data_IF_674312119925
#
_entry.id   IF_674312119925
#
_cell.length_a   1.000
_cell.length_b   1.000
_cell.length_c   1.000
_cell.angle_alpha   90.00
_cell.angle_beta   90.00
_cell.angle_gamma   90.00
#
_symmetry.space_group_name_H-M   'P 1'
#
loop_
_entity.id
_entity.type
_entity.pdbx_description
1 polymer ?
#
# COMPACT_ATOMS: atom_id res chain seq x y z
N UNK A 1 -25.44 -11.09 -14.10
CA UNK A 1 -23.99 -11.26 -13.63
C UNK A 1 -23.33 -10.12 -13.87
N UNK A 2 -22.86 -9.89 -12.71
CA UNK A 2 -22.22 -8.52 -12.53
C UNK A 2 -20.87 -9.01 -12.88
N UNK A 3 -20.16 -8.41 -14.55
CA UNK A 3 -18.90 -8.02 -15.02
C UNK A 3 -18.30 -7.25 -14.03
N UNK A 4 -17.67 -7.86 -12.54
CA UNK A 4 -17.23 -6.91 -11.88
C UNK A 4 -15.38 -6.71 -12.88
N UNK A 5 -15.32 -5.66 -13.87
CA UNK A 5 -13.91 -5.10 -13.77
C UNK A 5 -13.75 -5.33 -12.48
N UNK A 6 -12.59 -5.86 -12.55
CA UNK A 6 -11.27 -5.65 -11.51
C UNK A 6 -10.74 -4.62 -11.35
N UNK A 7 -10.87 -4.14 -10.67
CA UNK A 7 -10.01 -2.81 -10.49
C UNK A 7 -8.64 -2.72 -10.71
N UNK A 8 -8.14 -2.68 -11.65
CA UNK A 8 -6.65 -2.80 -11.71
C UNK A 8 -5.96 -1.61 -10.39
N UNK A 9 -5.23 -2.42 -9.58
CA UNK A 9 -4.58 -1.58 -8.75
C UNK A 9 -3.11 -1.15 -8.87
N UNK A 10 -3.37 0.53 -8.78
CA UNK A 10 -2.05 1.07 -9.82
C UNK A 10 -1.39 1.47 -8.05
N UNK A 11 -0.53 1.58 -8.04
CA UNK A 11 0.65 2.07 -7.10
C UNK A 11 1.55 3.37 -7.19
N UNK A 12 1.68 4.61 -6.21
CA UNK A 12 2.97 5.20 -6.56
C UNK A 12 3.72 5.27 -6.04
N UNK A 13 4.95 4.74 -6.64
CA UNK A 13 6.73 4.58 -6.14
C UNK A 13 7.48 5.85 -6.00
N UNK A 14 7.62 5.60 -4.40
CA UNK A 14 8.33 6.73 -3.75
C UNK A 14 9.28 6.11 -3.16
N UNK A 15 10.44 7.54 -2.58
CA UNK A 15 11.51 7.20 -1.74
C UNK A 15 11.29 6.63 -0.52
N UNK A 16 11.81 6.08 0.43
CA UNK A 16 11.70 6.30 1.87
C UNK A 16 11.47 7.18 2.47
N UNK A 17 12.03 8.10 2.11
CA UNK A 17 11.76 9.64 2.76
C UNK A 17 10.90 10.46 2.17
N UNK A 18 9.83 10.11 1.20
CA UNK A 18 8.62 10.51 1.32
C UNK A 18 7.57 10.90 2.55
N UNK A 19 6.92 12.21 2.35
CA UNK A 19 6.37 12.27 3.21
C UNK A 19 4.98 13.02 2.71
N UNK A 20 4.07 12.30 2.68
CA UNK A 20 2.78 12.70 2.15
C UNK A 20 2.27 13.82 2.45
N UNK A 21 1.80 14.79 1.85
CA UNK A 21 0.96 16.02 2.14
C UNK A 21 -0.47 15.96 2.89
N UNK A 22 -1.00 16.78 3.97
CA UNK A 22 -2.05 16.53 4.62
C UNK A 22 -3.54 16.24 4.03
N UNK A 23 -3.44 16.80 2.56
CA UNK A 23 -4.51 15.99 1.53
C UNK A 23 -4.78 15.14 1.29
N UNK A 24 -2.95 14.24 1.43
CA UNK A 24 -2.92 12.83 1.05
C UNK A 24 -3.27 11.75 1.62
N UNK A 25 -4.34 12.50 3.30
CA UNK A 25 -4.81 10.94 3.81
C UNK A 25 -6.31 11.01 3.83
N UNK A 26 -6.78 9.73 3.82
CA UNK A 26 -6.16 8.72 4.39
C UNK A 26 -5.61 8.06 3.04
N UNK A 27 -4.52 7.05 2.72
CA UNK A 27 -3.52 6.35 2.18
C UNK A 27 -2.79 5.24 2.33
N UNK A 28 -2.48 3.92 1.97
CA UNK A 28 -1.91 3.03 1.98
C UNK A 28 -0.26 3.19 1.78
N UNK A 29 0.47 2.22 2.58
CA UNK A 29 1.65 2.09 2.22
C UNK A 29 2.12 1.01 2.07
N UNK A 30 2.99 0.41 1.22
CA UNK A 30 3.93 -0.57 1.04
C UNK A 30 5.01 -0.71 1.64
N UNK A 31 5.88 -0.86 2.57
CA UNK A 31 6.61 -0.72 2.95
C UNK A 31 7.46 -1.60 2.87
N UNK A 32 9.19 -2.30 1.84
CA UNK A 32 9.84 -3.36 2.38
C UNK A 32 10.11 -3.81 3.28
N UNK A 33 10.46 -4.56 3.95
CA UNK A 33 11.34 -5.16 5.48
C UNK A 33 12.77 -5.38 5.00
N UNK A 34 13.79 -4.42 5.06
CA UNK A 34 14.65 -4.24 4.79
C UNK A 34 16.10 -5.21 4.75
N UNK A 35 15.17 -6.12 5.98
CA UNK A 35 16.38 -7.81 5.96
C UNK A 35 16.01 -9.07 5.31
N UNK A 36 14.97 -8.49 4.55
CA UNK A 36 13.95 -9.21 3.99
C UNK A 36 14.77 -9.32 2.03
N UNK A 37 15.59 -10.63 2.11
CA UNK A 37 15.72 -10.78 0.46
C UNK A 37 15.15 -11.34 -0.55
N UNK A 38 13.31 -12.15 0.61
CA UNK A 38 12.44 -12.58 -0.29
C UNK A 38 11.49 -11.69 -0.95
N UNK A 39 11.58 -10.57 -0.92
CA UNK A 39 10.87 -9.42 -1.28
C UNK A 39 9.73 -9.22 -0.34
N UNK A 40 9.44 -9.42 0.87
CA UNK A 40 8.14 -8.84 1.52
C UNK A 40 8.06 -7.63 1.91
N UNK A 41 6.57 -7.68 2.34
CA UNK A 41 6.45 -5.66 2.27
C UNK A 41 5.54 -5.91 4.04
N UNK A 42 5.69 -4.66 4.55
CA UNK A 42 4.69 -4.42 5.44
C UNK A 42 3.15 -3.30 4.66
N UNK A 43 2.00 -3.59 4.96
CA UNK A 43 0.91 -3.24 4.30
C UNK A 43 0.26 -2.62 5.94
N UNK A 44 0.08 -0.95 5.41
CA UNK A 44 0.03 0.42 6.58
C UNK A 44 -1.03 0.75 5.72
N UNK A 45 -2.32 1.28 6.63
CA UNK A 45 -3.29 2.32 6.38
C UNK A 45 -3.10 3.54 7.17
N UNK A 46 -2.50 4.48 6.91
CA UNK A 46 -2.13 5.86 7.05
C UNK A 46 -3.39 6.45 7.22
N UNK A 47 -4.16 6.79 8.62
CA UNK A 47 -5.41 7.97 8.85
C UNK A 47 -4.93 9.15 8.87
N UNK A 48 -3.47 9.66 9.45
CA UNK A 48 -2.74 10.52 9.77
C UNK A 48 -1.64 10.72 9.72
N UNK A 49 -0.97 11.86 9.88
CA UNK A 49 0.62 12.22 10.52
C UNK A 49 1.20 11.07 11.38
N UNK A 50 0.82 10.50 12.22
CA UNK A 50 0.99 9.69 13.56
C UNK A 50 0.21 8.91 14.27
N UNK A 51 -0.64 8.72 13.15
CA UNK A 51 -1.96 7.70 13.20
C UNK A 51 -1.86 6.79 12.29
N UNK A 52 -1.88 5.18 12.29
CA UNK A 52 -1.65 4.59 11.06
C UNK A 52 -2.21 3.22 12.06
N UNK A 53 -2.83 1.96 10.95
CA UNK A 53 -3.04 0.55 11.19
C UNK A 53 -2.23 -0.55 10.24
N UNK A 54 -1.44 -1.09 11.10
CA UNK A 54 -0.49 -2.37 10.27
C UNK A 54 -1.07 -3.35 10.18
N UNK A 55 -1.96 -3.54 8.69
CA UNK A 55 -2.85 -4.45 8.32
C UNK A 55 -2.03 -5.95 8.18
N UNK A 56 -0.97 -5.83 7.19
CA UNK A 56 -0.12 -7.04 7.63
C UNK A 56 1.07 -6.73 7.82
N UNK A 57 1.94 -7.30 8.72
CA UNK A 57 3.22 -7.16 9.21
C UNK A 57 3.94 -7.82 8.04
N UNK A 58 3.80 -8.52 7.34
CA UNK A 58 4.44 -9.73 6.65
C UNK A 58 3.74 -10.34 5.31
N UNK A 59 3.47 -9.40 4.06
CA UNK A 59 3.20 -9.87 2.97
C UNK A 59 3.96 -10.14 1.64
N UNK A 60 3.91 -10.87 0.72
CA UNK A 60 4.01 -10.65 -0.58
C UNK A 60 3.62 -9.69 -1.47
N UNK A 61 4.27 -9.14 -2.23
CA UNK A 61 3.75 -7.80 -3.13
C UNK A 61 2.28 -8.24 -3.95
N UNK A 62 2.41 -9.18 -4.84
CA UNK A 62 0.99 -9.97 -5.23
C UNK A 62 -0.38 -9.67 -4.69
N UNK A 63 -0.09 -10.61 -3.37
CA UNK A 63 -0.92 -10.76 -2.00
C UNK A 63 -1.80 -9.43 -1.67
N UNK A 64 -0.70 -8.40 -1.43
CA UNK A 64 -0.98 -6.94 -0.95
C UNK A 64 -2.09 -6.43 -2.03
N UNK A 65 -1.55 -6.59 -3.41
CA UNK A 65 -2.53 -6.04 -4.31
C UNK A 65 -4.09 -6.82 -4.59
N UNK A 66 -3.39 -7.67 -4.42
CA UNK A 66 -5.03 -8.58 -4.64
C UNK A 66 -6.08 -8.15 -3.13
N UNK A 67 -5.33 -8.03 -2.21
CA UNK A 67 -6.61 -7.77 -1.19
C UNK A 67 -6.55 -6.28 -1.32
N UNK A 68 -5.66 -4.94 -2.09
CA UNK A 68 -5.98 -4.22 -1.79
C UNK A 68 -7.23 -4.02 -3.57
N UNK A 69 -7.07 -4.86 -3.94
CA UNK A 69 -8.76 -4.47 -5.16
C UNK A 69 -9.60 -4.83 -4.54
N UNK A 70 -10.12 -5.64 -3.79
CA UNK A 70 -10.91 -5.67 -2.57
C UNK A 70 -11.69 -4.61 -2.24
N UNK A 71 -10.54 -4.05 -1.27
CA UNK A 71 -10.64 -2.86 -0.30
C UNK A 71 -11.06 -1.67 -1.26
N UNK A 72 -10.40 -1.57 -2.20
CA UNK A 72 -10.92 -0.20 -2.99
C UNK A 72 -11.90 -0.65 -3.93
N UNK A 73 -12.50 -1.51 -3.97
CA UNK A 73 -13.62 -1.52 -4.71
C UNK A 73 -14.68 -0.34 -3.85
N UNK A 74 -14.45 -0.58 -2.49
CA UNK A 74 -15.39 0.77 -2.38
C UNK A 74 -15.03 2.09 -1.64
N UNK A 75 -13.22 2.31 -1.67
CA UNK A 75 -13.13 3.25 -0.88
C UNK A 75 -11.88 3.75 -2.51
N UNK A 76 -11.61 4.92 -2.33
CA UNK A 76 -10.63 5.39 -3.58
C UNK A 76 -9.59 5.74 -2.69
N UNK A 77 -8.72 5.11 -2.08
CA UNK A 77 -7.46 5.87 -1.16
C UNK A 77 -6.15 5.80 -2.56
N UNK A 78 -4.97 6.27 -2.19
CA UNK A 78 -3.75 6.28 -2.73
C UNK A 78 -2.94 5.13 -1.96
N UNK A 79 -1.87 4.41 -2.88
CA UNK A 79 -1.13 3.30 -2.43
C UNK A 79 0.02 3.80 -2.83
N UNK A 80 0.97 4.18 -1.88
CA UNK A 80 2.97 4.62 -2.22
C UNK A 80 3.26 3.51 -1.98
N UNK A 81 3.87 2.35 -3.03
CA UNK A 81 4.98 2.04 -2.60
C UNK A 81 6.12 2.35 -2.71
N UNK A 82 7.00 1.85 -1.87
CA UNK A 82 8.36 2.67 -1.04
C UNK A 82 9.15 1.44 -1.57
N UNK A 83 10.14 2.10 -2.54
CA UNK A 83 10.92 1.49 -3.16
C UNK A 83 12.33 1.40 -2.46
N UNK A 84 13.06 0.10 -3.13
CA UNK A 84 13.62 -0.44 -2.05
C UNK A 84 14.94 0.24 -2.18
N UNK A 85 16.00 0.73 -1.76
CA UNK A 85 17.55 1.13 -1.94
C UNK A 85 18.11 0.58 -2.71
N UNK A 86 18.35 0.37 -3.90
CA UNK A 86 19.43 -0.36 -4.66
C UNK A 86 21.14 -0.42 -4.53
#
# INVERSE_FOLDING_TARGET
MLTEEKKVVATVKVAASFTPAEEQFPHYRLVPLDADRQGYLCLIFYIGPDSFLMLEPRIKRYAALKKLSLWLENADYEIYEIMRKG
#
